data_IF_467892464820
#
_entry.id   IF_467892464820
#
_cell.length_a   1.000
_cell.length_b   1.000
_cell.length_c   1.000
_cell.angle_alpha   90.00
_cell.angle_beta   90.00
_cell.angle_gamma   90.00
#
_symmetry.space_group_name_H-M   'P 1'
#
loop_
_entity.id
_entity.type
_entity.pdbx_description
1 polymer ?
#
# COMPACT_ATOMS: atom_id res chain seq x y z
N UNK A 1 -16.59 -5.24 9.24
CA UNK A 1 -16.31 -4.58 8.30
C UNK A 1 -16.99 -3.77 8.07
N UNK A 2 -17.63 -2.14 7.85
CA UNK A 2 -18.35 -1.40 7.34
C UNK A 2 -18.94 -1.35 5.88
N UNK A 3 -19.71 -1.83 5.43
CA UNK A 3 -19.77 -1.97 3.70
C UNK A 3 -19.89 -0.22 3.22
N UNK A 4 -20.31 0.78 4.11
CA UNK A 4 -21.23 1.82 3.64
C UNK A 4 -19.84 3.05 3.27
N UNK A 5 -18.94 2.68 4.75
CA UNK A 5 -17.72 3.55 5.09
C UNK A 5 -16.98 2.49 4.07
N UNK A 6 -16.76 1.66 3.70
CA UNK A 6 -15.87 1.38 3.11
C UNK A 6 -15.88 1.96 1.01
N UNK A 7 -17.33 2.08 0.75
CA UNK A 7 -17.32 2.80 -0.25
C UNK A 7 -17.36 4.56 -0.27
N UNK A 8 -17.72 4.50 0.67
CA UNK A 8 -17.47 5.96 1.05
C UNK A 8 -15.80 6.36 1.25
N UNK A 9 -15.17 5.31 1.46
CA UNK A 9 -13.03 5.07 1.52
C UNK A 9 -13.05 5.54 -0.27
N UNK A 10 -13.55 4.29 -0.53
CA UNK A 10 -13.47 4.01 -2.33
C UNK A 10 -13.56 5.58 -3.00
N UNK A 11 -14.81 6.18 -2.74
CA UNK A 11 -14.98 7.27 -3.84
C UNK A 11 -14.32 8.46 -3.43
N UNK A 12 -14.13 8.58 -1.98
CA UNK A 12 -13.24 9.77 -1.69
C UNK A 12 -12.07 9.74 -2.20
N UNK A 13 -10.99 8.73 -2.24
CA UNK A 13 -9.94 8.33 -2.47
C UNK A 13 -9.30 7.89 -4.36
N UNK A 14 -10.38 8.40 -5.02
CA UNK A 14 -10.63 7.84 -6.22
C UNK A 14 -9.18 8.18 -7.11
N UNK A 15 -8.89 9.60 -7.21
CA UNK A 15 -7.89 10.46 -7.77
C UNK A 15 -6.66 9.21 -7.16
N UNK A 16 -6.23 9.08 -6.19
CA UNK A 16 -5.57 8.58 -5.27
C UNK A 16 -5.23 6.50 -6.46
N UNK A 17 -6.44 6.46 -6.18
CA UNK A 17 -6.32 5.10 -7.02
C UNK A 17 -6.07 4.89 -7.73
N UNK A 18 -6.39 5.77 -9.03
CA UNK A 18 -6.21 5.98 -10.26
C UNK A 18 -4.61 6.02 -10.47
N UNK A 19 -4.35 7.20 -9.53
CA UNK A 19 -2.95 7.87 -9.29
C UNK A 19 -1.72 6.24 -9.69
N UNK A 20 -2.23 5.64 -8.50
CA UNK A 20 -1.64 3.93 -8.06
C UNK A 20 -1.46 3.37 -9.08
N UNK A 21 -2.59 2.85 -9.88
CA UNK A 21 -2.44 2.08 -11.00
C UNK A 21 -1.62 2.49 -12.11
N UNK A 22 -1.88 4.19 -12.61
CA UNK A 22 -1.15 4.56 -13.69
C UNK A 22 0.34 4.60 -13.25
N UNK A 23 1.05 5.37 -12.09
CA UNK A 23 2.24 4.94 -12.01
C UNK A 23 2.84 3.37 -11.92
N UNK A 24 1.98 2.58 -11.53
CA UNK A 24 2.53 0.84 -11.19
C UNK A 24 2.41 0.45 -12.78
N UNK A 25 1.08 0.35 -13.53
CA UNK A 25 1.58 0.50 -14.83
C UNK A 25 2.69 1.21 -15.59
N UNK A 26 2.82 2.23 -15.65
CA UNK A 26 3.96 3.03 -16.18
C UNK A 26 5.34 2.63 -16.08
N UNK A 27 5.49 2.46 -14.62
CA UNK A 27 6.97 1.69 -13.77
C UNK A 27 6.99 0.28 -14.49
N UNK A 28 5.63 -0.54 -14.73
CA UNK A 28 5.81 -2.18 -14.89
C UNK A 28 6.35 -1.68 -16.54
N UNK A 29 5.70 -0.97 -17.87
CA UNK A 29 5.62 -0.69 -18.62
C UNK A 29 7.46 -0.06 -18.95
N UNK A 30 7.56 0.28 -18.64
CA UNK A 30 9.05 1.02 -19.15
C UNK A 30 10.55 0.30 -18.37
N UNK A 31 10.11 -0.58 -17.21
CA UNK A 31 11.14 -1.76 -16.88
C UNK A 31 10.91 -2.76 -18.37
N UNK A 32 9.46 -3.38 -18.54
CA UNK A 32 9.56 -4.10 -19.54
C UNK A 32 10.35 -3.85 -20.92
N UNK A 33 9.94 -2.42 -21.03
CA UNK A 33 10.62 -1.96 -22.31
C UNK A 33 12.34 -1.68 -22.38
N UNK A 34 13.18 -1.60 -21.49
CA UNK A 34 14.57 -1.71 -20.58
C UNK A 34 15.33 -2.96 -20.41
N UNK A 35 14.51 -4.09 -20.14
CA UNK A 35 15.17 -5.18 -19.98
C UNK A 35 15.37 -5.96 -21.51
N UNK A 36 16.12 -6.64 -21.72
CA UNK A 36 16.56 -7.44 -23.03
C UNK A 36 16.14 -8.56 -22.48
N UNK A 37 15.37 -9.06 -23.08
CA UNK A 37 14.25 -10.38 -23.37
C UNK A 37 14.41 -11.51 -22.65
N UNK A 38 15.42 -10.88 -21.59
CA UNK A 38 16.06 -12.60 -20.67
C UNK A 38 15.82 -12.13 -18.79
N UNK A 39 14.88 -12.92 -18.64
CA UNK A 39 14.64 -13.79 -17.21
C UNK A 39 14.23 -12.43 -16.54
N UNK A 40 13.03 -11.73 -16.55
CA UNK A 40 13.03 -10.57 -15.32
C UNK A 40 12.32 -11.15 -14.14
N UNK A 41 13.04 -11.46 -13.68
CA UNK A 41 11.96 -11.70 -12.22
C UNK A 41 11.27 -10.46 -11.86
N UNK A 42 9.80 -10.78 -11.19
CA UNK A 42 8.71 -9.61 -11.15
C UNK A 42 9.76 -8.90 -9.73
N UNK A 43 10.82 -9.04 -8.99
CA UNK A 43 11.54 -8.62 -8.30
C UNK A 43 12.84 -7.87 -8.73
N UNK A 44 13.16 -8.08 -9.90
CA UNK A 44 14.54 -7.74 -10.13
C UNK A 44 13.77 -6.27 -10.64
N UNK A 45 13.36 -5.53 -10.76
CA UNK A 45 12.63 -4.35 -10.73
C UNK A 45 12.55 -3.44 -10.15
N UNK A 46 14.11 -2.73 -9.61
CA UNK A 46 14.06 -1.74 -8.30
C UNK A 46 13.00 -0.58 -8.35
N UNK A 47 12.22 0.00 -9.25
CA UNK A 47 11.29 0.88 -9.38
C UNK A 47 10.10 0.55 -8.99
N UNK A 48 9.90 -0.51 -9.22
CA UNK A 48 8.56 -1.04 -8.90
C UNK A 48 8.49 -1.63 -7.25
N UNK A 49 9.89 -1.89 -6.26
CA UNK A 49 10.07 -2.30 -5.70
C UNK A 49 10.35 -0.88 -4.52
N UNK A 50 10.82 -0.05 -5.13
CA UNK A 50 10.57 1.30 -4.38
C UNK A 50 9.56 1.99 -3.90
N UNK A 51 8.50 2.12 -4.75
CA UNK A 51 7.55 2.35 -5.33
C UNK A 51 6.68 1.97 -4.10
N UNK A 52 7.02 0.29 -4.72
CA UNK A 52 5.84 -0.86 -3.34
C UNK A 52 6.08 -0.26 -1.91
N UNK A 53 7.34 -0.08 -1.38
CA UNK A 53 7.69 0.35 0.01
C UNK A 53 7.32 1.98 0.11
N UNK A 54 7.54 2.79 -0.76
CA UNK A 54 6.98 4.19 -0.66
C UNK A 54 5.26 4.38 -0.09
N UNK A 55 4.86 3.54 -1.40
CA UNK A 55 3.08 3.21 -1.28
C UNK A 55 2.79 2.72 0.27
N UNK A 56 3.65 1.87 0.95
CA UNK A 56 3.55 1.23 2.44
C UNK A 56 3.54 2.02 3.46
N UNK A 57 4.79 3.12 3.14
CA UNK A 57 4.35 4.73 3.92
C UNK A 57 3.73 5.40 3.99
N UNK A 58 3.06 5.98 3.03
CA UNK A 58 2.41 7.13 2.34
C UNK A 58 1.01 6.34 2.94
N UNK A 59 0.48 5.61 2.60
CA UNK A 59 -0.58 5.34 2.63
C UNK A 59 -1.36 5.27 4.11
N UNK A 60 -0.64 4.75 5.10
CA UNK A 60 -1.03 4.72 6.65
C UNK A 60 -1.53 6.30 7.13
N UNK A 61 -0.67 7.24 6.51
CA UNK A 61 -0.65 8.37 6.65
C UNK A 61 -1.87 9.07 6.15
N UNK A 62 -1.78 8.92 4.63
CA UNK A 62 -3.68 9.32 4.46
C UNK A 62 -4.91 9.02 4.53
N UNK A 63 -4.60 7.57 4.84
CA UNK A 63 -6.09 6.81 5.34
C UNK A 63 -5.83 7.49 7.03
N UNK A 64 -5.20 7.46 7.37
CA UNK A 64 -5.19 8.23 9.12
C UNK A 64 -5.23 9.53 9.37
N UNK A 65 -4.90 9.91 8.15
CA UNK A 65 -4.57 11.91 8.98
C UNK A 65 -6.08 12.09 9.42
N UNK A 66 -7.10 11.71 9.42
CA UNK A 66 -8.52 12.57 9.88
C UNK A 66 -8.11 12.31 11.44
N UNK A 67 -8.02 11.32 11.59
CA UNK A 67 -8.04 10.64 13.35
C UNK A 67 -6.63 11.83 13.74
N UNK A 68 -5.74 12.61 13.40
CA UNK A 68 -4.93 13.49 14.17
C UNK A 68 -5.11 14.50 13.83
N UNK A 69 -6.15 14.99 13.02
CA UNK A 69 -6.59 16.44 12.85
C UNK A 69 -7.97 16.51 13.76
N UNK A 70 -7.42 17.19 14.78
CA UNK A 70 -8.57 17.90 15.65
C UNK A 70 -9.84 18.18 14.90
N UNK A 71 -9.94 19.03 13.85
CA UNK A 71 -11.42 19.02 13.04
C UNK A 71 -11.63 18.29 12.15
N UNK A 72 -11.47 17.18 11.53
CA UNK A 72 -11.74 16.10 11.35
C UNK A 72 -12.02 15.00 12.36
N UNK A 73 -11.53 14.49 13.24
CA UNK A 73 -11.72 13.98 14.72
C UNK A 73 -13.04 13.68 15.00
N UNK A 74 -13.74 15.04 15.23
CA UNK A 74 -14.95 15.03 16.38
C UNK A 74 -15.85 14.86 15.16
N UNK A 75 -15.54 15.33 14.09
CA UNK A 75 -16.55 14.98 12.70
C UNK A 75 -16.75 13.27 12.77
N UNK A 76 -15.70 12.91 12.86
CA UNK A 76 -15.66 11.44 12.48
C UNK A 76 -15.87 10.83 13.38
N UNK A 77 -16.11 11.08 14.71
CA UNK A 77 -15.94 10.41 15.97
C UNK A 77 -17.44 10.71 15.99
N UNK A 78 -18.18 11.68 15.23
CA UNK A 78 -19.89 11.69 15.63
C UNK A 78 -20.35 10.74 14.39
N UNK A 79 -19.37 9.94 13.32
CA UNK A 79 -20.06 9.10 13.07
C UNK A 79 -20.68 7.52 14.00
N UNK A 80 -21.97 7.18 13.51
CA UNK A 80 -22.42 6.36 14.08
C UNK A 80 -22.42 4.43 13.80
N UNK A 81 -20.99 4.51 13.43
CA UNK A 81 -19.77 3.64 13.35
C UNK A 81 -18.79 2.99 14.54
N UNK A 82 -18.35 1.83 14.81
CA UNK A 82 -17.75 1.12 15.70
C UNK A 82 -16.05 1.53 15.38
N UNK A 83 -15.46 2.61 16.09
CA UNK A 83 -13.82 3.03 16.09
C UNK A 83 -12.93 1.53 15.73
N UNK A 84 -13.65 0.55 16.08
CA UNK A 84 -12.77 -0.63 15.68
C UNK A 84 -13.07 -1.22 14.54
N UNK A 85 -14.42 -0.84 13.86
CA UNK A 85 -14.54 -1.07 11.82
C UNK A 85 -13.90 -0.46 10.90
N UNK A 86 -14.18 1.06 11.44
CA UNK A 86 -13.14 2.20 11.06
C UNK A 86 -11.54 1.58 11.08
N UNK A 87 -10.84 1.44 11.99
CA UNK A 87 -9.38 1.06 11.71
C UNK A 87 -9.61 -0.14 10.86
N UNK A 88 -9.97 -1.06 10.86
CA UNK A 88 -10.17 -2.12 9.97
C UNK A 88 -10.43 -2.22 8.74
N UNK A 89 -11.57 -1.38 8.92
CA UNK A 89 -11.81 -1.18 7.28
C UNK A 89 -10.90 -0.12 6.36
N UNK A 90 -10.40 0.57 7.33
CA UNK A 90 -9.13 1.53 6.36
C UNK A 90 -7.74 0.47 6.35
N UNK A 91 -7.49 -0.33 6.89
CA UNK A 91 -6.94 -1.09 7.23
C UNK A 91 -6.31 -2.01 5.65
N UNK A 92 -7.90 -2.36 5.77
CA UNK A 92 -8.02 -3.06 4.37
C UNK A 92 -8.35 -2.47 3.53
N UNK A 93 -8.84 -1.23 3.01
CA UNK A 93 -8.73 -0.41 1.70
C UNK A 93 -7.56 -0.20 1.31
N UNK A 94 -6.12 -0.02 2.41
CA UNK A 94 -4.68 0.24 2.13
C UNK A 94 -4.23 -1.10 1.83
N UNK A 95 -4.78 -2.38 2.20
CA UNK A 95 -3.80 -3.06 1.58
C UNK A 95 -4.36 -3.50 0.45
N UNK A 96 -5.58 -3.17 -0.14
CA UNK A 96 -6.31 -3.43 -1.53
C UNK A 96 -5.73 -2.69 -2.19
N UNK A 97 -5.72 -1.06 -2.06
CA UNK A 97 -4.77 -0.50 -2.45
C UNK A 97 -3.62 -0.50 -3.49
N UNK A 98 -2.43 -1.43 -2.45
CA UNK A 98 -1.45 -1.90 -3.16
C UNK A 98 -1.73 -3.43 -3.79
N UNK A 99 -2.36 -4.07 -3.41
CA UNK A 99 -2.47 -5.80 -3.82
C UNK A 99 -3.26 -5.48 -5.02
N UNK A 100 -4.06 -4.82 -5.69
CA UNK A 100 -4.70 -4.76 -6.86
C UNK A 100 -4.19 -4.46 -7.75
N UNK A 101 -3.15 -3.43 -8.14
CA UNK A 101 -2.25 -3.05 -9.25
C UNK A 101 -1.11 -4.71 -9.40
N UNK A 102 -0.72 -5.02 -7.95
CA UNK A 102 0.11 -6.14 -8.19
C UNK A 102 -0.56 -7.45 -8.62
N UNK A 103 -2.15 -7.73 -8.33
CA UNK A 103 -3.02 -8.68 -9.23
C UNK A 103 -2.50 -8.38 -10.90
N UNK A 104 -2.82 -7.39 -10.94
CA UNK A 104 -2.69 -7.25 -12.98
C UNK A 104 -1.29 -7.33 -13.74
N UNK A 105 -0.30 -6.95 -12.72
CA UNK A 105 1.27 -7.03 -12.78
C UNK A 105 1.36 -8.51 -13.16
N UNK A 106 0.90 -9.19 -11.89
CA UNK A 106 0.99 -11.20 -12.11
C UNK A 106 0.36 -11.43 -13.19
N UNK A 107 -0.74 -11.08 -13.14
CA UNK A 107 -1.33 -11.55 -14.48
C UNK A 107 -0.89 -11.51 -15.64
N UNK A 108 -0.25 -10.31 -15.81
CA UNK A 108 0.62 -9.89 -17.01
C UNK A 108 1.60 -10.87 -17.43
N UNK A 109 2.78 -10.94 -16.46
CA UNK A 109 3.87 -11.95 -16.29
C UNK A 109 3.58 -13.25 -16.58
N UNK A 110 2.17 -13.49 -15.91
CA UNK A 110 1.79 -15.24 -16.16
C UNK A 110 1.20 -15.56 -17.84
N UNK A 111 0.67 -14.31 -18.16
CA UNK A 111 -0.04 -15.02 -19.99
C UNK A 111 1.34 -14.41 -20.69
N UNK A 112 2.50 -13.76 -20.37
CA UNK A 112 3.18 -13.63 -21.49
C UNK A 112 4.20 -14.92 -21.12
N UNK A 113 4.76 -14.98 -19.76
CA UNK A 113 5.60 -16.28 -19.59
C UNK A 113 4.55 -17.95 -18.62
N UNK A 114 3.71 -18.24 -19.54
CA UNK A 114 3.32 -19.63 -19.17
C UNK A 114 4.02 -20.25 -18.11
N UNK A 115 5.29 -20.89 -18.73
CA UNK A 115 6.40 -21.74 -18.07
C UNK A 115 6.80 -21.88 -16.48
N UNK A 116 6.56 -20.13 -15.83
CA UNK A 116 7.18 -19.77 -15.11
C UNK A 116 5.91 -19.68 -13.67
N UNK A 117 4.40 -19.98 -14.28
CA UNK A 117 3.04 -19.57 -13.34
C UNK A 117 3.67 -19.66 -11.60
N UNK A 118 4.07 -20.67 -11.44
CA UNK A 118 4.27 -20.97 -9.80
C UNK A 118 5.23 -19.93 -9.58
N UNK A 119 6.51 -19.65 -9.81
CA UNK A 119 7.36 -18.29 -9.21
C UNK A 119 6.82 -17.27 -9.29
N UNK A 120 5.98 -17.11 -10.29
CA UNK A 120 4.94 -15.78 -10.35
C UNK A 120 4.07 -15.77 -9.19
N UNK A 121 3.45 -16.85 -8.51
CA UNK A 121 2.17 -16.86 -7.65
C UNK A 121 2.79 -16.92 -6.12
N UNK A 122 4.36 -17.29 -6.15
CA UNK A 122 4.86 -17.30 -4.53
C UNK A 122 5.10 -15.93 -4.52
N UNK A 123 5.79 -15.19 -5.77
CA UNK A 123 6.35 -14.08 -5.44
C UNK A 123 4.84 -13.17 -4.95
N UNK A 124 3.67 -13.53 -6.00
CA UNK A 124 2.92 -12.46 -5.24
C UNK A 124 2.04 -12.65 -3.58
N UNK A 125 1.92 -13.87 -3.38
CA UNK A 125 2.02 -14.12 -1.72
C UNK A 125 3.15 -13.51 -1.24
N UNK A 126 4.36 -12.97 -1.35
CA UNK A 126 5.77 -12.44 -0.80
C UNK A 126 5.31 -10.93 -0.65
N UNK A 127 4.57 -10.55 -1.45
CA UNK A 127 4.23 -9.01 -2.28
C UNK A 127 3.29 -8.70 -1.18
N UNK A 128 1.92 -9.85 -1.16
CA UNK A 128 0.66 -9.47 0.13
C UNK A 128 1.20 -9.75 0.94
N UNK A 129 2.13 -10.78 1.96
CA UNK A 129 2.45 -10.65 3.42
C UNK A 129 3.23 -9.64 3.50
N UNK A 130 3.99 -9.09 2.47
CA UNK A 130 4.45 -7.83 3.19
C UNK A 130 3.79 -6.96 2.88
N UNK A 131 3.23 -6.26 2.19
CA UNK A 131 2.09 -5.15 2.24
C UNK A 131 1.43 -5.22 3.49
N UNK A 132 0.75 -6.53 3.60
CA UNK A 132 0.02 -6.42 5.27
C UNK A 132 0.74 -5.70 6.53
N UNK A 133 2.27 -6.68 6.58
CA UNK A 133 2.69 -6.25 7.46
C UNK A 133 3.65 -5.15 7.08
N UNK A 134 4.33 -4.64 6.67
CA UNK A 134 4.22 -3.43 6.57
C UNK A 134 3.33 -2.40 6.65
N UNK A 135 1.94 -2.08 6.13
CA UNK A 135 0.69 -1.30 6.43
C UNK A 135 -0.10 -1.26 7.60
N UNK A 136 -0.12 -2.52 8.17
CA UNK A 136 -0.30 -2.31 9.89
C UNK A 136 0.61 -2.05 10.74
N UNK A 137 2.07 -2.95 10.32
CA UNK A 137 3.21 -1.88 11.33
C UNK A 137 3.35 -0.24 11.59
N UNK A 138 3.12 0.75 10.39
CA UNK A 138 3.03 1.71 9.65
C UNK A 138 1.67 2.36 10.28
N UNK A 139 1.13 1.95 10.55
CA UNK A 139 -0.65 2.34 10.92
C UNK A 139 -0.24 2.24 12.18
N UNK A 140 -0.12 1.29 12.88
CA UNK A 140 0.05 1.27 14.48
C UNK A 140 1.04 2.33 15.32
N UNK A 141 1.98 2.63 14.27
CA UNK A 141 3.38 3.32 14.97
C UNK A 141 2.60 5.41 14.51
N UNK A 142 1.86 5.23 13.65
CA UNK A 142 1.13 6.54 12.84
C UNK A 142 0.04 6.76 13.94
N UNK A 143 -0.65 5.89 14.36
CA UNK A 143 -1.72 6.38 15.67
C UNK A 143 -1.36 6.00 16.50
N UNK A 144 -0.02 5.67 16.92
CA UNK A 144 0.15 6.02 18.37
C UNK A 144 1.22 7.40 18.43
N UNK A 145 1.31 8.22 17.73
CA UNK A 145 1.71 9.39 17.73
C UNK A 145 0.49 10.48 17.76
N UNK A 146 1.13 11.69 18.49
CA UNK A 146 0.11 12.98 19.16
C UNK A 146 -0.31 13.41 17.81
N UNK A 147 0.42 14.05 16.85
CA UNK A 147 1.06 14.67 15.53
C UNK A 147 1.27 13.80 14.62
N UNK A 148 0.68 14.68 13.29
CA UNK A 148 0.73 14.50 12.01
C UNK A 148 2.08 14.12 11.78
N UNK A 149 3.12 15.24 11.88
CA UNK A 149 4.42 15.47 11.67
C UNK A 149 5.21 14.33 12.70
N UNK A 150 4.73 14.12 13.85
CA UNK A 150 5.62 13.35 14.70
C UNK A 150 5.14 11.87 14.71
N UNK A 151 4.05 11.30 13.82
CA UNK A 151 3.71 9.87 13.08
C UNK A 151 4.92 9.97 11.86
N UNK A 152 4.55 10.89 10.96
CA UNK A 152 5.68 10.27 10.24
C UNK A 152 7.19 10.35 10.40
N UNK A 153 7.95 11.49 11.16
CA UNK A 153 8.84 11.38 11.59
C UNK A 153 9.85 9.99 12.81
N UNK A 154 8.48 9.29 13.44
CA UNK A 154 8.75 7.94 13.90
C UNK A 154 8.61 7.23 12.95
N UNK A 155 7.69 7.11 11.88
CA UNK A 155 7.38 6.21 10.98
C UNK A 155 8.84 6.05 9.97
N UNK A 156 9.26 7.24 9.49
CA UNK A 156 10.42 7.38 9.32
C UNK A 156 11.78 6.74 9.81
N UNK A 157 11.81 7.02 11.29
CA UNK A 157 13.13 6.60 11.76
C UNK A 157 13.21 4.74 11.96
N UNK A 158 12.11 4.18 12.36
CA UNK A 158 11.99 3.05 12.51
C UNK A 158 11.77 2.36 11.68
N UNK A 159 11.30 3.08 9.72
CA UNK A 159 11.41 2.54 8.73
C UNK A 159 12.86 2.25 7.65
N UNK A 160 13.94 2.97 8.54
CA UNK A 160 15.04 3.22 8.16
C UNK A 160 16.21 2.60 9.03
N UNK A 161 16.11 2.22 10.50
CA UNK A 161 16.17 1.46 11.33
C UNK A 161 17.12 0.09 10.72
N UNK A 162 16.76 -0.67 10.09
CA UNK A 162 17.25 -1.88 9.47
C UNK A 162 18.70 -1.53 8.87
N UNK A 163 18.43 -0.64 7.78
CA UNK A 163 19.27 -0.28 7.01
C UNK A 163 20.56 0.46 7.67
N UNK A 164 20.19 1.03 9.09
CA UNK A 164 21.83 1.35 9.69
C UNK A 164 22.46 0.58 10.65
N UNK A 165 22.10 -0.67 10.83
CA UNK A 165 22.35 -1.84 11.29
C UNK A 165 22.90 -2.79 10.65
N UNK A 166 22.57 -2.76 9.57
CA UNK A 166 22.95 -3.75 8.83
C UNK A 166 24.88 -3.21 7.72
#
# INVERSE_FOLDING_TARGET
>A
MDRNYFKYLVKSNKAMIAFVFIVNAFIYVIERFNQNYYYSSMFSNTGNIVFFYVLCFVLPVLLFNHAQNKKSADSFFALPVKRKNVVITSLVSGVLLIVLPWVFITLANVVINFENVFSYLVLFGIVVLTAVVLIVFNSAIYLLANNNVDGIIIMLCYSLMPFIFV
#
